data_IF_460227888626
#
_entry.id   IF_460227888626
#
_cell.length_a   1.000
_cell.length_b   1.000
_cell.length_c   1.000
_cell.angle_alpha   90.00
_cell.angle_beta   90.00
_cell.angle_gamma   90.00
#
_symmetry.space_group_name_H-M   'P 1'
#
loop_
_entity.id
_entity.type
_entity.pdbx_description
1 polymer ?
#
# COMPACT_ATOMS: atom_id res chain seq x y z
N UNK A 1 34.10 24.39 -1.32
CA UNK A 1 33.16 23.14 -1.08
C UNK A 1 31.96 22.77 -1.14
N UNK A 2 31.59 23.59 -2.14
CA UNK A 2 30.12 23.82 -2.61
C UNK A 2 29.61 23.50 -3.79
N UNK A 3 30.26 23.29 -4.46
CA UNK A 3 30.15 23.06 -6.16
C UNK A 3 29.65 21.34 -6.81
N UNK A 4 30.50 20.63 -6.10
CA UNK A 4 29.98 18.92 -6.31
C UNK A 4 28.93 18.22 -5.79
N UNK A 5 27.91 18.83 -4.96
CA UNK A 5 27.02 18.49 -4.14
C UNK A 5 25.52 18.84 -5.17
N UNK A 6 25.54 19.92 -5.72
CA UNK A 6 24.45 20.10 -6.20
C UNK A 6 23.70 18.85 -7.66
N UNK A 7 24.63 18.27 -8.27
CA UNK A 7 23.70 16.90 -9.36
C UNK A 7 23.36 15.91 -8.10
N UNK A 8 24.02 15.47 -7.36
CA UNK A 8 23.51 14.26 -6.75
C UNK A 8 22.25 14.59 -5.83
N UNK A 9 22.04 15.89 -5.48
CA UNK A 9 21.05 16.28 -4.74
C UNK A 9 19.82 16.52 -5.69
N UNK A 10 19.89 17.47 -6.51
CA UNK A 10 18.96 16.69 -7.72
C UNK A 10 18.19 15.99 -8.28
N UNK A 11 19.18 15.22 -8.58
CA UNK A 11 19.00 13.31 -8.86
C UNK A 11 18.17 12.79 -8.02
N UNK A 12 18.51 12.49 -6.48
CA UNK A 12 18.09 12.22 -5.66
C UNK A 12 16.61 12.93 -5.07
N UNK A 13 16.33 14.23 -5.12
CA UNK A 13 15.55 14.29 -4.91
C UNK A 13 14.07 13.86 -6.20
N UNK A 14 14.93 14.23 -7.55
CA UNK A 14 14.06 13.98 -8.64
C UNK A 14 13.25 12.28 -8.42
N UNK A 15 13.66 11.14 -7.75
CA UNK A 15 13.70 10.02 -7.39
C UNK A 15 12.84 10.08 -5.95
N UNK A 16 12.90 10.84 -5.57
CA UNK A 16 12.16 11.44 -3.95
C UNK A 16 10.89 11.59 -4.20
N UNK A 17 10.39 12.56 -5.45
CA UNK A 17 9.28 13.12 -5.69
C UNK A 17 8.55 12.28 -6.48
N UNK A 18 9.08 10.95 -7.71
CA UNK A 18 8.00 10.18 -8.16
C UNK A 18 7.68 9.17 -7.31
N UNK A 19 8.54 8.81 -6.32
CA UNK A 19 7.95 7.75 -5.10
C UNK A 19 7.02 8.33 -4.43
N UNK A 20 7.04 9.64 -3.76
CA UNK A 20 6.19 10.34 -3.37
C UNK A 20 4.86 10.61 -3.85
N UNK A 21 4.89 10.49 -5.28
CA UNK A 21 3.55 10.93 -6.08
C UNK A 21 2.94 9.07 -5.95
N UNK A 22 4.01 8.45 -6.32
CA UNK A 22 3.19 7.15 -5.78
C UNK A 22 2.74 6.54 -5.22
N UNK A 23 3.70 6.91 -3.33
CA UNK A 23 2.88 7.26 -2.02
C UNK A 23 0.86 7.61 -2.13
N UNK A 24 0.88 8.89 -2.80
CA UNK A 24 -0.42 10.08 -2.61
C UNK A 24 -0.98 9.44 -3.72
N UNK A 25 -0.42 9.88 -4.88
CA UNK A 25 -1.95 9.83 -6.13
C UNK A 25 -1.74 8.24 -6.71
N UNK A 26 -0.65 7.35 -6.51
CA UNK A 26 -0.33 6.15 -7.25
C UNK A 26 -1.65 5.16 -6.30
N UNK A 27 -1.22 5.03 -5.23
CA UNK A 27 -1.98 4.16 -4.13
C UNK A 27 -3.30 4.61 -3.82
N UNK A 28 -3.30 5.89 -3.61
CA UNK A 28 -4.68 6.64 -3.26
C UNK A 28 -5.41 6.30 -4.41
N UNK A 29 -5.17 7.10 -5.39
CA UNK A 29 -6.29 6.70 -6.69
C UNK A 29 -6.68 5.47 -6.73
N UNK A 30 -5.48 4.57 -6.89
CA UNK A 30 -5.37 3.46 -7.54
C UNK A 30 -7.24 2.24 -6.08
N UNK A 31 -6.57 2.54 -5.32
CA UNK A 31 -7.85 2.21 -4.38
C UNK A 31 -9.32 2.64 -4.32
N UNK A 32 -9.90 4.01 -5.24
CA UNK A 32 -10.75 4.53 -5.03
C UNK A 32 -11.72 3.56 -6.33
N UNK A 33 -11.42 2.27 -6.70
CA UNK A 33 -12.46 1.49 -7.92
C UNK A 33 -13.61 1.28 -6.61
N UNK A 34 -13.47 1.36 -5.78
CA UNK A 34 -14.68 1.42 -5.25
C UNK A 34 -15.55 2.51 -4.94
N UNK A 35 -16.97 2.47 -5.49
CA UNK A 35 -17.64 2.92 -6.04
C UNK A 35 -18.38 3.76 -4.77
N UNK A 36 -18.45 3.17 -3.30
CA UNK A 36 -19.09 4.31 -2.39
C UNK A 36 -18.22 4.45 -1.16
N UNK A 37 -16.73 4.47 -1.68
CA UNK A 37 -15.48 4.11 -0.68
C UNK A 37 -14.58 5.40 -1.27
N UNK A 38 -14.90 6.43 -1.87
CA UNK A 38 -14.09 6.90 -2.67
C UNK A 38 -12.51 7.98 -1.81
N UNK A 39 -13.63 8.80 -0.92
CA UNK A 39 -13.56 9.24 0.10
C UNK A 39 -12.54 8.75 1.05
N UNK A 40 -12.93 7.99 1.60
CA UNK A 40 -12.04 7.06 2.42
C UNK A 40 -10.68 6.17 1.92
N UNK A 41 -11.00 6.15 0.64
CA UNK A 41 -9.83 5.53 -0.56
C UNK A 41 -8.76 6.25 -0.21
N UNK A 42 -9.06 7.67 -0.26
CA UNK A 42 -7.32 8.71 -0.60
C UNK A 42 -7.48 9.16 0.60
N UNK A 43 -8.87 9.79 1.35
CA UNK A 43 -8.14 10.20 2.66
C UNK A 43 -7.71 9.60 3.61
N UNK A 44 -8.11 8.06 3.50
CA UNK A 44 -7.45 6.98 4.66
C UNK A 44 -5.92 6.94 4.07
N UNK A 45 -5.95 7.16 2.52
CA UNK A 45 -4.17 6.79 2.51
C UNK A 45 -3.43 7.82 2.45
N UNK A 46 -4.05 9.19 2.29
CA UNK A 46 -3.24 10.40 2.86
C UNK A 46 -2.92 10.33 4.36
N UNK A 47 -4.10 10.13 5.39
CA UNK A 47 -3.65 10.08 6.57
C UNK A 47 -2.53 9.49 7.06
N UNK A 48 -2.77 8.06 6.31
CA UNK A 48 -1.87 6.63 6.68
C UNK A 48 -0.33 6.99 6.28
N UNK A 49 -0.49 7.60 4.93
CA UNK A 49 1.07 7.73 4.61
C UNK A 49 1.46 9.36 5.52
N UNK A 50 0.90 9.96 5.09
CA UNK A 50 1.60 10.92 6.63
C UNK A 50 1.65 10.66 7.45
N UNK A 51 1.74 10.14 8.20
CA UNK A 51 1.69 9.09 9.57
C UNK A 51 3.03 8.25 9.58
N UNK A 52 3.15 7.56 8.10
CA UNK A 52 4.22 6.41 8.31
C UNK A 52 5.29 6.84 8.05
N UNK A 53 5.23 8.17 6.71
CA UNK A 53 6.12 8.75 6.86
C UNK A 53 7.24 9.51 7.65
N UNK A 54 6.49 9.63 8.88
CA UNK A 54 7.21 10.47 10.05
C UNK A 54 8.13 8.84 11.27
N UNK A 55 6.88 8.04 11.06
CA UNK A 55 7.13 6.91 12.43
C UNK A 55 8.70 6.37 11.32
N UNK A 56 7.85 6.07 9.78
CA UNK A 56 9.16 4.86 9.29
C UNK A 56 10.49 5.97 9.46
N UNK A 57 10.73 7.39 9.22
CA UNK A 57 12.04 8.12 9.43
C UNK A 57 12.66 7.95 10.46
N UNK A 58 11.85 7.93 11.92
CA UNK A 58 12.33 7.34 13.09
C UNK A 58 12.85 6.40 13.33
N UNK A 59 12.23 5.20 12.75
CA UNK A 59 12.34 3.49 13.12
C UNK A 59 13.49 3.14 11.77
N UNK A 60 13.42 3.70 10.79
CA UNK A 60 14.51 3.19 9.86
C UNK A 60 15.96 4.10 10.10
N UNK A 61 15.86 5.48 11.01
CA UNK A 61 16.48 5.77 11.87
C UNK A 61 17.53 5.28 12.98
N UNK A 62 16.57 4.67 13.55
CA UNK A 62 16.85 4.22 14.46
C UNK A 62 17.73 2.87 14.41
N UNK A 63 17.92 1.96 13.45
CA UNK A 63 18.44 0.90 13.04
C UNK A 63 19.69 1.08 11.75
N UNK A 64 19.30 2.24 11.24
CA UNK A 64 20.22 2.56 10.18
C UNK A 64 21.10 4.02 10.34
N UNK A 65 20.60 4.71 10.90
CA UNK A 65 20.59 6.07 10.46
C UNK A 65 21.44 7.20 11.90
N UNK A 66 21.39 6.16 12.70
CA UNK A 66 21.84 6.92 14.04
C UNK A 66 23.64 7.50 13.96
N UNK A 67 24.05 8.97 13.93
CA UNK A 67 25.55 9.17 14.05
C UNK A 67 25.61 10.14 15.52
N UNK A 68 26.08 9.80 16.02
CA UNK A 68 26.57 10.21 17.68
C UNK A 68 25.20 10.95 18.25
N UNK A 69 24.24 9.85 18.38
CA UNK A 69 23.20 9.86 19.32
C UNK A 69 22.03 10.52 18.54
N UNK A 70 22.01 11.00 17.27
CA UNK A 70 21.07 11.86 16.25
C UNK A 70 20.98 10.99 15.38
N UNK A 71 19.35 10.95 14.51
CA UNK A 71 18.99 10.79 13.49
C UNK A 71 19.44 11.84 12.46
N UNK A 72 20.11 11.29 11.38
CA UNK A 72 20.39 12.60 10.28
C UNK A 72 19.36 12.61 9.12
N UNK A 73 18.39 13.31 8.69
CA UNK A 73 17.33 13.31 7.79
C UNK A 73 18.31 13.80 6.46
N UNK A 74 17.76 13.18 5.74
CA UNK A 74 18.31 13.53 4.05
C UNK A 74 17.21 12.82 3.14
N UNK A 75 17.74 12.96 1.94
CA UNK A 75 16.81 12.85 0.91
C UNK A 75 16.84 11.46 0.68
N UNK A 76 18.11 10.49 0.49
CA UNK A 76 17.79 8.82 1.27
C UNK A 76 17.19 8.35 2.08
N UNK A 77 16.78 8.89 3.02
CA UNK A 77 15.92 9.06 4.22
C UNK A 77 14.77 8.77 4.16
N UNK A 78 14.23 10.09 3.31
CA UNK A 78 12.74 10.29 2.99
C UNK A 78 12.44 9.48 1.94
N UNK A 79 12.85 8.65 0.35
CA UNK A 79 12.69 7.85 0.16
C UNK A 79 12.56 6.29 1.03
N UNK A 80 13.45 5.90 1.80
CA UNK A 80 13.41 4.99 2.51
C UNK A 80 11.85 5.12 3.49
N UNK A 81 11.50 6.00 3.63
CA UNK A 81 10.19 6.99 4.67
C UNK A 81 9.54 6.36 3.45
N UNK A 82 9.14 6.76 2.41
CA UNK A 82 8.33 6.04 1.12
C UNK A 82 7.99 4.81 1.10
N UNK A 83 9.33 3.99 0.77
CA UNK A 83 8.85 2.91 0.62
C UNK A 83 8.80 2.11 1.86
N UNK A 84 8.50 1.82 3.13
CA UNK A 84 8.44 1.81 4.05
C UNK A 84 6.49 2.09 4.01
N UNK A 85 6.20 3.10 3.47
CA UNK A 85 4.98 3.32 3.88
C UNK A 85 4.25 2.71 2.51
N UNK A 86 4.85 2.85 1.63
CA UNK A 86 4.43 1.89 0.50
C UNK A 86 3.81 0.37 0.55
N UNK A 87 4.60 -0.58 1.69
CA UNK A 87 4.36 -1.54 2.47
C UNK A 87 3.11 -1.45 3.10
N UNK A 88 2.97 -0.37 4.24
CA UNK A 88 1.92 -0.22 4.69
C UNK A 88 0.60 -0.11 4.08
N UNK A 89 0.69 0.71 2.91
CA UNK A 89 -0.36 0.72 1.54
C UNK A 89 -0.64 -0.45 1.08
N UNK A 90 0.36 -1.10 0.68
CA UNK A 90 0.19 -2.37 0.03
C UNK A 90 -0.87 -3.37 1.55
N UNK A 91 -0.53 -3.41 2.66
CA UNK A 91 -1.18 -3.93 3.36
C UNK A 91 -2.72 -3.27 4.31
N UNK A 92 -2.79 -1.84 3.62
CA UNK A 92 -4.28 -1.46 3.66
C UNK A 92 -5.00 -2.07 2.46
N UNK A 93 -4.79 -2.07 1.27
CA UNK A 93 -5.61 -2.56 0.14
C UNK A 93 -5.92 -4.13 0.60
N UNK A 94 -5.17 -4.67 1.33
CA UNK A 94 -6.27 -6.28 2.04
C UNK A 94 -7.25 -5.89 2.82
N UNK A 95 -7.28 -4.69 3.48
CA UNK A 95 -8.74 -4.37 4.46
C UNK A 95 -9.09 -3.39 4.34
N UNK A 96 -9.05 -2.76 2.65
CA UNK A 96 -9.55 -2.17 2.43
C UNK A 96 -11.18 -1.77 2.31
N UNK A 97 -11.76 -1.11 3.03
CA UNK A 97 -13.42 -0.93 3.18
C UNK A 97 -14.11 -1.40 4.52
N UNK A 98 -13.30 -2.15 4.98
CA UNK A 98 -13.21 -2.67 6.54
C UNK A 98 -12.68 -2.57 7.51
N UNK A 99 -11.85 -1.65 7.69
CA UNK A 99 -11.18 -0.87 8.96
C UNK A 99 -11.29 0.48 8.95
N UNK A 100 -10.98 1.23 10.11
CA UNK A 100 -11.48 2.65 10.67
C UNK A 100 -10.54 2.92 10.19
N UNK A 101 -10.23 4.28 10.00
CA UNK A 101 -8.78 5.19 10.73
C UNK A 101 -7.74 5.08 11.48
N UNK A 102 -8.54 4.93 12.64
CA UNK A 102 -7.92 4.82 14.04
C UNK A 102 -7.22 3.14 13.75
N UNK A 103 -8.30 2.47 13.35
CA UNK A 103 -7.40 0.52 12.98
C UNK A 103 -6.24 0.73 12.06
N UNK A 104 -6.51 2.17 10.87
CA UNK A 104 -5.14 1.84 10.37
C UNK A 104 -4.02 2.54 10.75
N UNK A 105 -4.04 3.40 11.47
CA UNK A 105 -3.23 3.89 12.15
C UNK A 105 -2.40 3.22 13.69
N UNK A 106 -3.50 2.26 14.14
CA UNK A 106 -2.67 1.71 14.53
C UNK A 106 -1.62 0.44 13.69
N UNK A 107 -2.67 -0.09 13.14
CA UNK A 107 -1.86 -1.12 12.42
C UNK A 107 -0.26 -0.71 11.79
N UNK A 108 -0.52 0.95 10.93
CA UNK A 108 0.88 1.68 10.71
C UNK A 108 1.88 1.40 11.98
N UNK A 109 1.54 1.77 13.02
CA UNK A 109 2.80 2.01 14.57
C UNK A 109 3.18 0.86 14.44
N UNK A 110 2.74 -0.66 14.36
CA UNK A 110 3.04 -1.81 14.38
C UNK A 110 3.69 -2.55 13.29
N UNK A 111 3.16 -1.91 11.75
CA UNK A 111 3.55 -2.44 10.82
C UNK A 111 5.08 -1.55 10.13
N UNK A 112 4.85 -0.08 10.72
CA UNK A 112 5.91 0.17 10.26
C UNK A 112 7.50 0.07 10.54
N UNK A 113 6.88 -0.08 12.59
CA UNK A 113 8.49 -1.14 13.26
C UNK A 113 8.60 -2.15 12.61
N UNK A 114 7.62 -3.20 12.20
CA UNK A 114 8.51 -4.28 11.85
C UNK A 114 8.95 -4.34 10.55
N UNK A 115 8.32 -4.01 9.83
CA UNK A 115 8.92 -3.17 8.38
C UNK A 115 10.61 -2.76 8.68
N UNK A 116 10.96 -2.11 9.69
CA UNK A 116 11.87 -1.28 9.96
C UNK A 116 12.88 -2.48 10.48
N UNK A 117 12.75 -3.20 11.36
CA UNK A 117 13.04 -4.56 11.76
C UNK A 117 13.49 -5.38 10.76
N UNK A 118 12.66 -5.70 10.05
CA UNK A 118 12.85 -6.65 9.12
C UNK A 118 13.81 -6.24 8.14
N UNK A 119 13.61 -5.38 7.36
CA UNK A 119 14.53 -4.60 6.75
C UNK A 119 16.09 -4.67 6.76
N UNK A 120 16.28 -4.15 8.21
CA UNK A 120 17.45 -4.13 8.82
C UNK A 120 17.89 -5.29 9.63
N UNK A 121 17.25 -6.61 9.06
CA UNK A 121 17.64 -8.15 9.27
C UNK A 121 18.20 -8.41 7.80
N UNK A 122 17.14 -7.93 6.70
CA UNK A 122 17.67 -8.38 5.61
C UNK A 122 19.09 -7.74 4.73
N UNK A 123 18.73 -6.44 4.72
CA UNK A 123 19.64 -5.57 4.35
C UNK A 123 20.77 -5.39 4.72
N UNK A 124 21.17 -5.59 6.09
CA UNK A 124 21.99 -5.37 7.22
C UNK A 124 23.07 -6.29 7.70
N UNK A 125 21.83 -7.31 8.58
CA UNK A 125 22.65 -8.40 8.73
C UNK A 125 22.70 -9.67 7.75
N UNK A 126 21.48 -9.54 6.69
CA UNK A 126 22.04 -10.82 5.95
C UNK A 126 22.47 -10.58 4.51
N UNK A 127 22.17 -9.54 4.79
CA UNK A 127 22.90 -8.41 3.20
C UNK A 127 22.63 -8.81 1.66
N UNK A 128 21.18 -9.45 1.61
CA UNK A 128 19.85 -9.28 0.94
C UNK A 128 20.29 -7.90 0.01
N UNK A 129 19.87 -8.60 -1.26
CA UNK A 129 20.06 -7.52 -2.32
C UNK A 129 18.43 -7.46 -2.59
N UNK A 130 17.63 -6.25 -2.38
CA UNK A 130 16.48 -5.64 -2.57
C UNK A 130 15.96 -4.68 -3.25
N UNK A 131 16.76 -4.31 -3.98
CA UNK A 131 16.50 -2.41 -4.83
C UNK A 131 15.11 -1.84 -4.43
N UNK A 132 14.33 -2.98 -5.30
CA UNK A 132 13.33 -2.35 -5.44
C UNK A 132 11.77 -3.06 -4.42
N UNK A 133 12.65 -3.44 -3.83
CA UNK A 133 11.67 -4.11 -2.24
C UNK A 133 10.55 -5.38 -2.62
N UNK A 134 11.04 -5.80 -3.60
CA UNK A 134 10.26 -7.24 -3.76
C UNK A 134 9.87 -8.37 -2.29
N UNK A 135 10.75 -8.47 -1.79
CA UNK A 135 10.67 -9.11 -0.33
C UNK A 135 10.63 -8.23 0.64
N UNK A 136 11.13 -6.81 0.86
CA UNK A 136 11.07 -6.14 2.18
C UNK A 136 9.75 -5.13 2.08
N UNK A 137 9.19 -4.62 0.59
CA UNK A 137 8.18 -3.75 0.77
C UNK A 137 6.76 -4.87 0.34
N UNK A 138 6.74 -5.29 -0.59
CA UNK A 138 5.61 -6.04 -1.75
C UNK A 138 5.41 -7.36 -0.87
N UNK A 139 6.48 -8.58 -0.76
CA UNK A 139 5.86 -9.48 -0.22
C UNK A 139 5.20 -9.36 1.34
N UNK A 140 6.31 -8.43 2.04
CA UNK A 140 6.09 -7.85 3.50
C UNK A 140 4.70 -7.33 3.70
N UNK A 141 4.04 -6.33 3.15
CA UNK A 141 2.92 -5.60 3.17
C UNK A 141 2.29 -6.45 2.42
N UNK A 142 2.16 -7.13 1.46
CA UNK A 142 0.94 -8.81 0.93
C UNK A 142 0.59 -9.24 1.83
N UNK A 143 1.19 -10.14 2.62
CA UNK A 143 1.13 -10.62 3.52
C UNK A 143 1.15 -10.77 5.00
N UNK A 144 1.24 -9.41 5.26
CA UNK A 144 1.26 -9.00 6.41
C UNK A 144 -0.58 -8.39 6.15
N UNK A 145 -0.54 -7.40 5.45
CA UNK A 145 -2.15 -7.43 5.28
C UNK A 145 -3.08 -8.57 4.84
N UNK A 146 -2.78 -9.53 4.39
CA UNK A 146 -3.47 -10.61 4.24
C UNK A 146 -3.74 -11.13 5.63
N UNK A 147 -2.64 -11.35 6.58
CA UNK A 147 -2.90 -12.17 7.76
C UNK A 147 -3.52 -10.81 8.80
N UNK A 148 -3.52 -9.69 8.79
CA UNK A 148 -4.68 -9.14 9.19
C UNK A 148 -5.69 -8.79 8.94
N UNK A 149 -5.85 -9.15 7.63
CA UNK A 149 -7.34 -9.48 7.05
C UNK A 149 -7.88 -10.50 7.08
N UNK A 150 -7.22 -12.06 7.25
CA UNK A 150 -7.36 -12.59 7.73
C UNK A 150 -8.04 -13.16 9.09
N UNK A 151 -6.96 -12.69 10.02
CA UNK A 151 -7.94 -12.52 12.04
C UNK A 151 -9.30 -11.57 12.24
N UNK A 152 -8.91 -10.62 10.85
CA UNK A 152 -10.37 -9.51 10.76
C UNK A 152 -11.04 -9.97 10.01
N UNK A 153 -10.92 -11.22 9.77
CA UNK A 153 -12.46 -12.81 9.27
C UNK A 153 -13.84 -11.75 9.54
N UNK A 154 -14.86 -11.58 9.13
CA UNK A 154 -16.23 -11.28 8.91
C UNK A 154 -17.22 -12.41 8.33
N UNK A 155 -18.02 -12.55 9.45
CA UNK A 155 -18.51 -13.84 9.31
C UNK A 155 -19.63 -13.62 8.37
N UNK A 156 -20.30 -12.00 8.38
CA UNK A 156 -21.36 -11.46 7.73
C UNK A 156 -21.40 -10.54 6.39
N UNK A 157 -20.07 -10.57 5.84
CA UNK A 157 -19.74 -9.72 5.05
C UNK A 157 -20.34 -9.70 3.73
N UNK A 158 -21.10 -10.55 3.25
CA UNK A 158 -21.68 -10.71 2.24
C UNK A 158 -22.94 -9.86 2.03
N UNK A 159 -23.30 -9.17 3.73
CA UNK A 159 -24.70 -8.22 3.81
C UNK A 159 -23.76 -6.85 2.81
N UNK A 160 -23.16 -6.52 3.29
CA UNK A 160 -22.16 -5.03 2.26
C UNK A 160 -21.40 -5.31 0.99
N UNK A 161 -21.70 -6.73 0.31
CA UNK A 161 -20.92 -7.28 -0.75
C UNK A 161 -21.22 -6.72 -2.36
N UNK A 162 -22.47 -5.68 -1.89
CA UNK A 162 -23.03 -5.64 -3.12
C UNK A 162 -22.51 -3.88 -3.58
N UNK A 163 -21.75 -3.43 -2.02
CA UNK A 163 -20.79 -2.08 -1.96
C UNK A 163 -19.31 -2.26 -2.37
N UNK A 164 -19.16 -3.79 -2.33
CA UNK A 164 -17.28 -3.98 -2.79
C UNK A 164 -17.65 -4.55 -4.22
N UNK A 165 -17.78 -2.90 -4.91
CA UNK A 165 -17.75 -3.18 -6.84
C UNK A 165 -17.57 -2.09 -7.04
N UNK A 166 -17.15 -1.66 -8.54
CA UNK A 166 -16.86 -0.66 -8.99
C UNK A 166 -18.12 -0.27 -9.98
N UNK A 167 -17.74 1.15 -10.36
CA UNK A 167 -18.77 1.82 -11.67
C UNK A 167 -17.70 2.69 -12.88
N UNK A 168 -18.03 2.71 -13.63
CA UNK A 168 -17.02 3.34 -14.39
C UNK A 168 -16.38 4.87 -14.28
N UNK A 169 -17.14 5.76 -13.51
CA UNK A 169 -16.21 6.66 -13.35
C UNK A 169 -14.98 6.42 -11.94
N UNK A 170 -15.21 5.35 -10.72
CA UNK A 170 -14.26 4.98 -9.75
C UNK A 170 -13.32 4.08 -10.58
N UNK A 171 -14.12 3.47 -11.57
CA UNK A 171 -12.55 2.81 -12.66
C UNK A 171 -11.96 3.37 -13.49
N UNK A 172 -12.00 4.60 -13.63
CA UNK A 172 -11.45 5.47 -14.44
C UNK A 172 -10.21 6.55 -13.56
N UNK A 173 -11.12 6.78 -12.14
CA UNK A 173 -10.11 7.10 -11.06
C UNK A 173 -9.24 6.41 -10.56
N UNK A 174 -9.23 5.14 -10.32
CA UNK A 174 -8.32 4.16 -10.19
C UNK A 174 -7.57 4.13 -10.93
N UNK A 175 -7.64 3.95 -12.22
CA UNK A 175 -7.11 4.33 -13.54
C UNK A 175 -5.75 5.62 -13.58
N UNK A 176 -6.22 6.48 -13.15
CA UNK A 176 -5.25 7.62 -12.51
C UNK A 176 -3.95 7.08 -11.52
N UNK A 177 -4.79 6.24 -10.18
CA UNK A 177 -3.22 5.75 -9.66
C UNK A 177 -2.90 4.62 -10.30
N UNK A 178 -3.52 3.64 -11.13
CA UNK A 178 -2.71 2.67 -12.13
C UNK A 178 -1.51 3.10 -12.93
N UNK A 179 -1.96 4.61 -13.52
CA UNK A 179 -0.61 5.09 -14.77
C UNK A 179 0.27 5.91 -13.54
N UNK A 180 -0.02 6.55 -12.59
CA UNK A 180 1.22 7.34 -12.30
C UNK A 180 1.86 6.16 -11.41
N UNK A 181 1.62 5.21 -10.74
CA UNK A 181 2.49 3.84 -10.54
C UNK A 181 3.06 3.28 -11.27
N UNK A 182 2.59 3.53 -12.45
CA UNK A 182 3.35 2.31 -13.60
C UNK A 182 4.44 3.57 -14.54
N UNK A 183 4.14 4.37 -14.80
CA UNK A 183 5.64 5.71 -14.75
C UNK A 183 6.41 6.21 -14.09
N UNK A 184 6.49 5.84 -12.52
CA UNK A 184 7.25 6.32 -11.89
C UNK A 184 7.73 4.88 -11.02
N UNK A 185 7.39 3.56 -11.43
CA UNK A 185 7.95 2.75 -11.03
C UNK A 185 9.44 2.11 -11.01
N UNK A 186 10.07 3.03 -12.85
CA UNK A 186 11.17 2.70 -12.85
C UNK A 186 12.23 3.47 -12.15
N UNK A 187 11.61 5.06 -11.52
CA UNK A 187 12.45 5.78 -10.60
C UNK A 187 12.24 4.80 -9.15
N UNK A 188 11.16 4.23 -8.76
CA UNK A 188 10.89 3.43 -7.89
C UNK A 188 11.69 2.19 -7.38
N UNK A 189 11.90 1.34 -8.30
CA UNK A 189 13.20 0.44 -8.44
C UNK A 189 14.53 0.94 -8.24
N UNK A 190 14.73 2.16 -9.03
CA UNK A 190 16.43 2.55 -9.23
C UNK A 190 16.55 3.61 -8.13
N UNK A 191 16.31 4.35 -7.34
CA UNK A 191 15.87 5.50 -6.48
C UNK A 191 17.33 5.04 -5.37
N UNK A 192 17.05 3.98 -4.84
CA UNK A 192 18.08 3.39 -3.83
C UNK A 192 19.24 2.71 -4.18
N UNK A 193 19.63 2.09 -5.67
CA UNK A 193 20.80 1.47 -6.30
C UNK A 193 21.84 2.08 -6.71
N UNK A 194 23.16 1.62 -6.84
CA UNK A 194 24.29 2.05 -6.79
C UNK A 194 23.96 3.29 -8.30
N UNK A 195 24.92 4.53 -7.66
CA UNK A 195 24.43 5.33 -9.05
C UNK A 195 25.58 4.95 -10.29
N UNK A 196 24.79 5.64 -11.34
CA UNK A 196 25.25 5.21 -12.80
C UNK A 196 25.06 3.85 -13.17
N UNK A 197 25.45 2.73 -13.68
CA UNK A 197 25.13 1.66 -14.87
C UNK A 197 24.15 0.85 -13.75
N UNK A 198 24.40 0.55 -12.65
CA UNK A 198 23.36 -0.13 -11.67
C UNK A 198 22.15 0.60 -11.74
N UNK A 199 21.95 1.85 -11.56
CA UNK A 199 20.44 2.52 -11.33
C UNK A 199 20.07 2.59 -13.04
N UNK A 200 20.92 3.06 -14.19
CA UNK A 200 20.14 3.14 -15.40
C UNK A 200 19.60 1.61 -15.91
N UNK A 201 20.63 0.68 -15.59
CA UNK A 201 20.24 -1.02 -16.26
C UNK A 201 18.85 -1.06 -15.05
N UNK A 202 18.53 -0.68 -13.43
CA UNK A 202 17.31 -0.47 -13.13
C UNK A 202 16.02 -0.41 -14.14
N UNK A 203 16.47 1.23 -13.96
CA UNK A 203 14.95 2.22 -14.59
C UNK A 203 14.29 1.33 -15.83
N UNK A 204 15.81 1.04 -16.99
CA UNK A 204 15.20 0.15 -18.38
C UNK A 204 14.54 -1.09 -18.17
N UNK A 205 15.02 -2.22 -17.21
CA UNK A 205 14.51 -3.45 -16.67
C UNK A 205 13.17 -3.14 -16.66
N UNK A 206 13.06 -2.52 -15.44
CA UNK A 206 11.26 -1.98 -15.29
C UNK A 206 10.50 -1.31 -16.09
N UNK A 207 11.41 -0.83 -16.95
CA UNK A 207 10.29 -0.18 -18.45
C UNK A 207 10.10 -1.12 -18.82
N UNK A 208 10.92 -1.92 -19.68
CA UNK A 208 10.53 -3.12 -20.41
C UNK A 208 9.44 -4.08 -19.89
N UNK A 209 9.61 -5.17 -18.06
CA UNK A 209 9.04 -5.36 -17.51
C UNK A 209 7.72 -5.22 -17.21
N UNK A 210 7.26 -3.65 -17.06
CA UNK A 210 6.15 -3.06 -17.35
C UNK A 210 5.30 -2.97 -18.77
N UNK A 211 6.28 -2.88 -19.54
CA UNK A 211 5.47 -2.47 -21.03
C UNK A 211 4.89 -4.49 -21.33
N UNK A 212 5.75 -5.26 -21.36
CA UNK A 212 5.65 -6.56 -21.09
C UNK A 212 4.39 -6.79 -20.85
N UNK A 213 4.34 -6.78 -19.33
CA UNK A 213 3.29 -7.07 -18.06
C UNK A 213 1.70 -6.17 -18.44
N UNK A 214 1.87 -5.22 -19.32
CA UNK A 214 0.87 -4.49 -19.73
C UNK A 214 0.58 -5.11 -21.17
N UNK A 215 1.24 -5.34 -21.79
CA UNK A 215 0.82 -6.13 -23.38
C UNK A 215 0.37 -7.76 -23.05
N UNK A 216 0.54 -8.38 -21.81
CA UNK A 216 0.30 -9.51 -21.56
C UNK A 216 -0.46 -9.85 -20.89
N UNK A 217 -0.86 -8.79 -19.58
CA UNK A 217 -2.28 -8.36 -19.17
C UNK A 217 -3.21 -8.50 -20.10
N UNK A 218 -3.08 -7.79 -21.48
CA UNK A 218 -4.46 -7.27 -21.95
C UNK A 218 -4.13 -8.67 -23.04
N UNK A 219 -3.34 -9.13 -23.71
CA UNK A 219 -3.58 -10.49 -24.67
C UNK A 219 -3.81 -11.52 -23.89
N UNK A 220 -3.75 -12.03 -22.72
CA UNK A 220 -3.65 -13.35 -21.50
C UNK A 220 -5.11 -13.00 -20.74
N UNK A 221 -5.91 -12.00 -20.90
CA UNK A 221 -7.38 -11.92 -20.54
C UNK A 221 -8.18 -12.62 -21.00
N UNK A 222 -7.80 -13.71 -22.12
CA UNK A 222 -8.65 -14.62 -22.70
C UNK A 222 -7.89 -16.22 -22.28
N UNK A 223 -6.29 -16.34 -21.84
CA UNK A 223 -5.93 -18.14 -21.46
C UNK A 223 -4.59 -17.27 -20.78
N UNK A 224 -5.29 -17.86 -19.25
CA UNK A 224 -3.67 -17.40 -18.06
C UNK A 224 -2.94 -18.71 -17.95
N UNK A 225 -1.87 -18.84 -18.81
CA UNK A 225 -0.73 -19.58 -18.87
C UNK A 225 -0.39 -20.74 -18.31
N UNK A 226 0.24 -21.44 -20.19
CA UNK A 226 0.69 -22.89 -19.33
C UNK A 226 2.56 -22.11 -20.18
N UNK A 227 3.09 -22.58 -19.03
CA UNK A 227 4.67 -23.15 -19.65
C UNK A 227 5.52 -22.34 -19.10
N UNK A 228 6.44 -21.85 -18.43
CA UNK A 228 7.72 -21.07 -18.33
C UNK A 228 8.94 -22.45 -17.61
N UNK A 229 10.01 -22.87 -17.95
CA UNK A 229 11.55 -23.05 -17.40
C UNK A 229 12.12 -23.52 -18.29
N UNK A 230 13.50 -23.49 -18.61
CA UNK A 230 14.58 -24.37 -18.96
C UNK A 230 15.81 -23.56 -17.88
N UNK A 231 16.55 -24.30 -17.19
CA UNK A 231 17.51 -24.07 -16.32
C UNK A 231 19.43 -23.98 -17.34
N UNK A 232 20.33 -23.63 -16.75
CA UNK A 232 20.53 -23.72 -15.44
C UNK A 232 21.86 -23.23 -15.27
N UNK A 233 22.43 -23.00 -13.63
CA UNK A 233 23.47 -22.10 -12.77
C UNK A 233 24.28 -22.46 -12.33
N UNK A 234 25.23 -21.41 -12.27
CA UNK A 234 25.81 -21.34 -10.05
C UNK A 234 25.63 -20.18 -9.72
N UNK A 235 24.43 -19.31 -8.97
CA UNK A 235 24.77 -17.87 -8.16
C UNK A 235 24.29 -18.38 -6.75
N UNK A 236 24.35 -20.15 -6.16
CA UNK A 236 23.79 -20.23 -5.35
C UNK A 236 23.76 -19.75 -3.67
N UNK A 237 25.10 -18.91 -3.58
CA UNK A 237 25.11 -18.56 -2.26
C UNK A 237 24.51 -17.29 -2.10
N UNK A 238 24.35 -16.32 -3.20
CA UNK A 238 23.35 -15.01 -3.22
C UNK A 238 21.59 -15.52 -3.17
N UNK A 239 22.06 -16.75 -3.84
CA UNK A 239 20.54 -17.29 -4.01
C UNK A 239 19.53 -17.79 -2.87
N UNK A 240 20.93 -18.72 -2.07
CA UNK A 240 20.36 -19.24 -0.91
C UNK A 240 19.89 -17.75 -0.05
N UNK A 241 20.73 -16.82 0.12
CA UNK A 241 20.71 -15.61 1.48
C UNK A 241 19.61 -14.99 0.99
N UNK A 242 18.74 -14.91 -0.51
CA UNK A 242 17.98 -14.36 -1.25
C UNK A 242 16.57 -15.33 -0.70
N UNK A 243 16.52 -17.03 -0.39
CA UNK A 243 15.76 -17.64 -0.31
C UNK A 243 15.65 -17.73 1.56
N UNK A 244 16.70 -17.49 2.00
CA UNK A 244 16.80 -17.27 3.63
C UNK A 244 15.85 -15.98 4.03
N UNK A 245 15.94 -14.62 3.33
CA UNK A 245 15.77 -13.36 3.56
C UNK A 245 14.22 -13.62 3.36
N UNK A 246 13.45 -14.39 1.79
CA UNK A 246 12.19 -14.56 1.58
C UNK A 246 11.85 -15.03 2.98
N UNK A 247 12.58 -15.90 3.42
CA UNK A 247 11.12 -16.76 4.52
C UNK A 247 11.28 -16.13 5.40
N UNK A 248 12.82 -15.59 6.13
CA UNK A 248 12.37 -14.49 7.53
C UNK A 248 11.44 -13.24 6.90
N UNK A 249 11.49 -12.57 5.77
CA UNK A 249 10.03 -11.62 5.60
C UNK A 249 9.08 -12.35 5.71
N UNK A 250 8.43 -13.27 5.19
CA UNK A 250 7.45 -14.55 5.53
C UNK A 250 7.53 -14.41 7.12
N UNK A 251 7.82 -14.84 7.45
CA UNK A 251 8.14 -15.30 8.87
C UNK A 251 7.29 -14.03 10.01
N UNK A 252 8.22 -12.65 9.92
CA UNK A 252 7.86 -11.48 10.20
C UNK A 252 6.55 -11.08 9.81
N UNK A 253 6.55 -11.30 8.52
CA UNK A 253 4.81 -10.31 8.00
C UNK A 253 3.64 -11.20 8.59
N UNK A 254 3.94 -12.70 8.76
CA UNK A 254 2.83 -13.53 9.03
C UNK A 254 2.81 -13.59 10.54
N UNK A 255 3.46 -13.72 11.30
CA UNK A 255 3.62 -13.38 13.02
C UNK A 255 3.40 -11.95 13.37
N UNK A 256 3.69 -10.97 12.45
CA UNK A 256 3.51 -9.61 12.83
C UNK A 256 2.06 -9.17 12.53
N UNK A 257 1.72 -10.02 11.28
CA UNK A 257 -0.25 -9.58 10.51
C UNK A 257 -0.95 -10.19 11.78
N UNK A 258 -0.49 -11.41 12.30
CA UNK A 258 -1.47 -12.00 13.40
C UNK A 258 -1.67 -11.29 14.52
N UNK A 259 -0.36 -10.85 15.44
CA UNK A 259 -0.35 -10.36 16.30
C UNK A 259 -1.22 -8.60 16.28
N UNK A 260 -0.64 -8.16 15.55
CA UNK A 260 -1.36 -6.79 15.29
C UNK A 260 -3.05 -7.28 14.67
N UNK A 261 -3.50 -8.11 13.99
CA UNK A 261 -4.69 -8.38 13.50
C UNK A 261 -5.39 -8.84 15.03
N UNK A 262 -4.96 -9.38 15.97
CA UNK A 262 -5.40 -9.67 16.99
C UNK A 262 -6.31 -8.41 17.84
N UNK A 263 -4.61 -7.34 17.70
CA UNK A 263 -5.00 -5.96 18.60
C UNK A 263 -5.87 -5.09 17.59
N UNK A 264 -5.99 -5.14 16.28
CA UNK A 264 -7.32 -4.71 15.55
C UNK A 264 -8.15 -5.41 15.66
N UNK A 265 -8.52 -6.59 16.58
CA UNK A 265 -10.26 -7.03 16.63
C UNK A 265 -10.62 -6.24 17.80
N UNK A 266 -9.90 -5.85 18.78
CA UNK A 266 -10.55 -5.13 19.87
C UNK A 266 -11.52 -4.22 19.12
N UNK A 267 -13.10 -4.15 20.11
CA UNK A 267 -14.11 -3.49 19.69
C UNK A 267 -14.16 -2.21 20.13
N UNK A 268 -12.64 -1.49 20.82
CA UNK A 268 -12.56 -0.01 20.40
C UNK A 268 -11.85 0.86 19.48
N UNK A 269 -11.96 0.27 18.30
CA UNK A 269 -11.36 1.48 17.18
C UNK A 269 -12.05 1.89 16.21
N UNK A 270 -13.79 1.62 16.28
CA UNK A 270 -14.63 2.19 15.42
C UNK A 270 -14.85 1.11 14.25
N UNK A 271 -14.40 -0.17 13.91
CA UNK A 271 -14.52 -0.41 12.72
C UNK A 271 -16.27 -0.63 12.28
N UNK A 272 -16.59 -0.17 11.24
CA UNK A 272 -17.65 -0.55 10.89
C UNK A 272 -18.06 -1.75 11.04
N UNK A 273 -19.48 -2.00 11.31
CA UNK A 273 -20.52 -3.29 10.89
C UNK A 273 -20.66 -3.84 9.86
N UNK A 274 -20.84 -5.22 9.64
CA UNK A 274 -19.98 -5.98 8.38
C UNK A 274 -21.55 -5.96 7.19
N UNK A 275 -22.49 -5.28 7.78
CA UNK A 275 -23.69 -4.80 7.07
C UNK A 275 -23.26 -3.40 6.17
N UNK A 276 -22.53 -2.55 6.61
CA UNK A 276 -21.99 -1.10 5.60
C UNK A 276 -20.64 -1.07 5.56
N UNK A 277 -19.84 -2.16 5.38
CA UNK A 277 -18.35 -1.78 5.01
C UNK A 277 -18.18 -1.19 3.71
N UNK A 278 -17.31 -0.83 3.57
CA UNK A 278 -17.35 0.20 1.66
C UNK A 278 -17.52 0.94 1.83
N UNK A 279 -18.48 1.86 2.74
CA UNK A 279 -19.01 3.05 2.81
C UNK A 279 -18.61 4.59 2.93
N UNK A 280 -18.27 5.41 2.48
CA UNK A 280 -17.61 6.80 2.95
C UNK A 280 -18.44 7.55 4.36
N UNK A 281 -19.97 7.33 4.04
CA UNK A 281 -21.09 8.23 4.80
C UNK A 281 -20.77 7.71 6.49
N UNK A 282 -19.64 6.89 7.26
CA UNK A 282 -19.32 5.90 8.53
C UNK A 282 -18.48 7.09 8.59
N UNK A 283 -17.93 7.23 7.77
CA UNK A 283 -16.22 8.75 8.41
C UNK A 283 -16.66 9.77 7.71
N UNK A 284 -17.17 10.19 7.19
CA UNK A 284 -17.15 11.14 6.04
C UNK A 284 -18.81 12.16 6.22
N UNK A 285 -19.25 13.24 5.88
CA UNK A 285 -20.12 14.17 5.85
C UNK A 285 -20.23 13.82 3.71
N UNK A 286 -20.75 13.24 3.25
CA UNK A 286 -21.16 13.23 1.46
C UNK A 286 -21.66 13.81 0.94
N UNK A 287 -21.56 14.50 0.10
CA UNK A 287 -22.79 15.54 -0.54
C UNK A 287 -23.54 14.23 -1.31
N UNK A 288 -24.88 14.72 -0.94
CA UNK A 288 -26.26 13.77 -1.84
C UNK A 288 -27.25 13.12 -1.11
N UNK A 289 -26.48 12.68 0.34
CA UNK A 289 -27.15 11.90 0.76
C UNK A 289 -28.68 11.91 1.69
N UNK A 290 -28.64 13.23 1.69
CA UNK A 290 -29.69 14.01 2.61
C UNK A 290 -31.21 13.92 1.71
N UNK A 291 -30.77 13.43 -0.12
CA UNK A 291 -31.99 13.70 -0.72
C UNK A 291 -32.69 12.27 -0.61
N UNK A 292 -31.98 11.12 -0.34
CA UNK A 292 -31.99 10.05 -0.69
C UNK A 292 -32.89 9.49 1.26
N UNK A 293 -32.61 10.46 1.55
CA UNK A 293 -33.24 10.18 3.36
C UNK A 293 -34.68 11.37 3.31
N UNK A 294 -34.57 12.29 2.38
CA UNK A 294 -35.66 12.75 1.74
C UNK A 294 -36.75 12.49 1.06
N UNK A 295 -36.31 11.72 -0.12
CA UNK A 295 -37.42 10.64 -0.60
C UNK A 295 -37.70 9.82 -0.08
N UNK A 296 -37.16 9.27 1.07
CA UNK A 296 -37.88 7.76 1.71
C UNK A 296 -38.78 8.57 2.48
N UNK A 297 -38.63 9.95 2.93
CA UNK A 297 -39.51 10.10 3.67
C UNK A 297 -40.83 11.33 3.56
N UNK A 298 -40.75 11.47 2.38
CA UNK A 298 -41.53 11.70 1.38
C UNK A 298 -42.64 10.43 1.35
N UNK A 299 -42.09 9.13 0.98
CA UNK A 299 -42.59 8.12 0.19
C UNK A 299 -43.26 7.61 1.66
N UNK A 300 -42.77 7.54 2.79
CA UNK A 300 -43.57 7.04 4.06
C UNK A 300 -44.56 8.06 4.24
N UNK A 301 -44.61 8.88 4.22
CA UNK A 301 -45.43 10.00 4.35
C UNK A 301 -46.73 9.91 3.35
N UNK A 302 -46.54 9.78 2.39
CA UNK A 302 -47.53 9.65 0.78
C UNK A 302 -48.43 8.28 1.30
N UNK A 303 -47.51 7.31 1.79
CA UNK A 303 -47.84 5.48 2.20
C UNK A 303 -49.01 6.13 3.26
N UNK A 304 -48.57 6.68 4.44
CA UNK A 304 -49.49 6.80 5.47
C UNK A 304 -50.94 7.84 5.03
N UNK A 305 -50.69 8.31 4.10
CA UNK A 305 -51.71 9.46 3.57
C UNK A 305 -52.43 8.90 2.84
N UNK A 306 -52.32 7.75 2.67
CA UNK A 306 -53.19 6.84 1.42
C UNK A 306 -53.63 5.75 2.06
N UNK A 307 -52.98 5.23 3.30
CA UNK A 307 -53.95 4.54 4.22
C UNK A 307 -55.00 5.11 5.33
N UNK A 308 -54.73 6.13 5.44
CA UNK A 308 -56.13 7.37 5.89
C UNK A 308 -56.71 7.60 5.79
N UNK A 309 -56.76 7.38 4.19
CA UNK A 309 -57.91 7.69 3.29
C UNK A 309 -59.03 6.47 2.84
N UNK A 310 -58.47 4.92 3.19
CA UNK A 310 -59.47 4.39 3.07
C UNK A 310 -60.06 3.40 4.47
#
# INVERSE_FOLDING_TARGET
MSVYMAPAFFFAASGFQDVHVMIFIGFGFLMTFLQRYGFSSVGFNFLVAAFSLQWATLMQGFFHGMHGGKIHIGVESMINADFCTGAVLISFGAVLGKTSPVQLLVMAIFEVTLFAVNEFILLSALGAKDAGGSMTIHTFGAYFGLMVTRVLYRPNLNKSKHRNSSVYHSDLFAMIGTIYLWMFWPSFNSAVTAHGDDQHRTAMNTYYSLAACTLSTYGIMGDVFPDVASGDISPSFQGVRQAISLAVTLGIALLGGLIVGFILKLPIFGAPPDSICYEDNIYWEVPGDEEDHGEQLTAVTSAEVEKLNT
#
